data_IF_169388016099
#
_entry.id   IF_169388016099
#
_cell.length_a   1.000
_cell.length_b   1.000
_cell.length_c   1.000
_cell.angle_alpha   90.00
_cell.angle_beta   90.00
_cell.angle_gamma   90.00
#
_symmetry.space_group_name_H-M   'P 1'
#
loop_
_entity.id
_entity.type
_entity.pdbx_description
1 polymer ?
#
# COMPACT_ATOMS: atom_id res chain seq x y z
N UNK A 1 -11.86 -9.87 9.46
CA UNK A 1 -10.57 -9.41 8.87
C UNK A 1 -9.36 -9.02 9.00
N UNK A 2 -8.48 -9.01 9.50
CA UNK A 2 -7.24 -8.84 10.20
C UNK A 2 -6.63 -7.82 9.35
N UNK A 3 -7.02 -6.22 9.64
CA UNK A 3 -6.40 -5.09 8.79
C UNK A 3 -5.00 -5.18 9.03
N UNK A 4 -4.21 -6.40 7.79
CA UNK A 4 -2.65 -6.42 8.10
C UNK A 4 -2.49 -4.70 6.71
N UNK A 5 -1.78 -4.32 7.77
CA UNK A 5 -1.13 -3.05 7.04
C UNK A 5 -0.20 -3.57 6.06
N UNK A 6 -0.15 -2.91 5.02
CA UNK A 6 0.64 -3.35 3.49
C UNK A 6 2.49 -3.33 4.08
N UNK A 7 2.42 -1.89 4.57
CA UNK A 7 3.84 -1.91 5.26
C UNK A 7 3.95 -3.17 6.47
N UNK A 8 5.21 -3.69 6.76
CA UNK A 8 5.56 -4.30 7.58
C UNK A 8 5.90 -2.71 8.86
N UNK A 9 6.26 -3.48 10.12
CA UNK A 9 6.42 -2.58 11.07
C UNK A 9 8.07 -1.98 10.99
N UNK A 10 9.18 -2.75 10.63
CA UNK A 10 10.19 -2.00 10.09
C UNK A 10 10.46 -1.25 8.82
N UNK A 11 9.24 -1.42 8.11
CA UNK A 11 8.86 -0.64 6.74
C UNK A 11 8.36 0.84 7.25
N UNK A 12 7.89 0.67 8.12
CA UNK A 12 7.30 1.54 8.93
C UNK A 12 8.23 2.53 10.02
N UNK A 13 9.08 1.54 10.67
CA UNK A 13 10.56 2.60 11.23
C UNK A 13 11.23 3.26 10.14
N UNK A 14 11.52 2.53 8.58
CA UNK A 14 12.40 3.42 8.08
C UNK A 14 11.94 4.37 7.37
N UNK A 15 10.27 3.99 6.97
CA UNK A 15 9.40 5.41 6.51
C UNK A 15 9.61 6.64 7.24
N UNK A 16 9.40 6.72 8.28
CA UNK A 16 9.69 7.54 9.59
C UNK A 16 10.72 8.28 9.35
N UNK A 17 12.12 7.23 9.48
CA UNK A 17 13.53 7.98 8.99
C UNK A 17 13.68 8.80 8.14
N UNK A 18 13.23 8.37 6.89
CA UNK A 18 13.12 8.68 5.43
C UNK A 18 12.82 10.04 5.64
N UNK A 19 11.57 10.07 6.61
CA UNK A 19 10.72 11.37 6.15
C UNK A 19 11.48 12.16 6.88
N UNK A 20 11.98 11.84 8.25
CA UNK A 20 12.61 13.22 9.17
C UNK A 20 13.90 13.63 8.16
N UNK A 21 14.59 13.03 7.95
CA UNK A 21 15.83 13.02 7.02
C UNK A 21 15.67 13.74 5.48
N UNK A 22 14.05 13.31 5.22
CA UNK A 22 13.98 14.21 3.89
C UNK A 22 13.04 16.04 4.63
N UNK A 23 12.83 15.67 5.57
CA UNK A 23 12.41 17.31 5.97
C UNK A 23 13.49 18.02 6.04
N UNK A 24 14.40 17.34 6.96
CA UNK A 24 15.38 18.00 7.31
C UNK A 24 16.59 18.80 5.83
N UNK A 25 16.91 17.42 4.94
CA UNK A 25 17.07 18.17 3.68
C UNK A 25 16.59 18.68 2.81
N UNK A 26 14.95 19.23 2.89
CA UNK A 26 13.76 20.28 2.38
C UNK A 26 14.53 21.49 2.95
N UNK A 27 14.58 21.57 4.08
CA UNK A 27 14.74 22.78 5.04
C UNK A 27 15.97 23.11 4.70
N UNK A 28 16.75 22.39 4.80
CA UNK A 28 18.49 23.28 4.38
C UNK A 28 18.19 23.09 3.23
N UNK A 29 17.53 23.03 1.54
CA UNK A 29 17.41 23.08 0.45
C UNK A 29 16.99 24.16 0.67
N UNK A 30 16.05 24.80 0.99
CA UNK A 30 15.31 25.62 0.84
C UNK A 30 15.24 27.00 1.62
N UNK A 31 15.97 27.15 2.89
CA UNK A 31 16.75 27.58 3.92
C UNK A 31 18.08 28.47 3.36
N UNK A 32 18.93 27.34 2.69
CA UNK A 32 19.59 27.57 2.26
C UNK A 32 21.41 28.42 2.78
N UNK A 33 20.94 27.46 4.22
CA UNK A 33 21.75 27.96 5.68
C UNK A 33 21.83 26.06 5.76
N UNK A 34 23.33 25.82 5.95
CA UNK A 34 23.66 24.70 6.93
C UNK A 34 23.57 24.70 8.40
N UNK A 35 22.85 24.06 9.08
CA UNK A 35 22.75 24.43 10.69
C UNK A 35 24.76 24.22 11.00
N UNK A 36 24.99 25.24 11.71
CA UNK A 36 26.54 25.24 12.27
C UNK A 36 26.93 23.96 13.11
N UNK A 37 25.87 24.16 14.05
CA UNK A 37 25.89 23.00 15.30
C UNK A 37 24.61 21.67 14.48
N UNK A 38 24.92 20.51 15.02
CA UNK A 38 23.81 19.34 14.63
C UNK A 38 23.68 18.72 16.21
N UNK A 39 23.21 19.60 16.81
CA UNK A 39 23.09 18.93 18.40
C UNK A 39 22.39 17.88 18.79
N UNK A 40 21.69 17.53 17.99
CA UNK A 40 21.25 15.44 17.61
C UNK A 40 22.52 14.66 17.58
N UNK A 41 23.50 15.04 17.08
CA UNK A 41 24.29 14.28 16.70
C UNK A 41 25.95 14.72 17.34
N UNK A 42 25.56 15.53 18.29
CA UNK A 42 26.86 16.11 19.11
C UNK A 42 28.15 16.69 18.03
N UNK A 43 27.99 16.73 16.91
CA UNK A 43 29.05 16.90 15.70
C UNK A 43 28.92 18.51 15.69
N UNK A 44 30.17 19.44 15.92
CA UNK A 44 30.08 20.97 15.63
C UNK A 44 31.17 20.91 14.67
N UNK A 45 30.46 21.66 13.46
CA UNK A 45 30.77 21.51 12.06
C UNK A 45 31.16 22.98 11.46
N UNK A 46 31.51 23.90 12.28
CA UNK A 46 31.82 24.66 12.48
C UNK A 46 33.15 25.23 11.15
N UNK A 47 33.96 24.30 10.97
CA UNK A 47 34.91 24.37 9.95
C UNK A 47 34.29 23.55 8.26
N UNK A 48 33.82 22.60 8.34
CA UNK A 48 33.24 21.63 7.38
C UNK A 48 31.74 21.40 7.04
N UNK A 49 30.93 22.92 6.91
CA UNK A 49 29.60 22.58 6.64
C UNK A 49 29.31 22.45 5.48
N UNK A 50 30.26 22.00 4.33
CA UNK A 50 29.66 21.60 2.85
C UNK A 50 29.97 19.66 3.19
N UNK A 51 30.92 19.45 4.30
CA UNK A 51 30.70 17.87 4.77
C UNK A 51 29.87 17.28 5.33
N UNK A 52 28.87 17.99 6.08
CA UNK A 52 27.96 18.03 6.55
C UNK A 52 26.85 17.71 5.70
N UNK A 53 26.70 18.71 4.60
CA UNK A 53 25.37 18.59 3.71
C UNK A 53 25.78 17.40 2.73
N UNK A 54 26.75 17.42 2.22
CA UNK A 54 27.13 15.92 2.01
C UNK A 54 27.05 14.40 2.15
N UNK A 55 27.28 14.59 3.51
CA UNK A 55 26.71 13.56 4.72
C UNK A 55 25.28 13.12 4.43
N UNK A 56 24.34 14.27 4.59
CA UNK A 56 23.34 14.30 5.03
C UNK A 56 22.23 13.87 3.51
N UNK A 57 22.74 14.43 2.51
CA UNK A 57 22.65 14.08 1.32
C UNK A 57 22.57 12.42 1.15
N UNK A 58 24.31 12.05 1.59
CA UNK A 58 24.11 10.36 1.64
C UNK A 58 23.44 9.79 1.81
N UNK A 59 23.11 10.19 3.08
CA UNK A 59 22.28 9.20 4.10
C UNK A 59 20.91 9.19 3.49
N UNK A 60 20.36 10.15 3.16
CA UNK A 60 18.79 10.43 2.89
C UNK A 60 19.25 9.44 1.31
N UNK A 61 19.97 9.87 0.50
CA UNK A 61 20.21 8.74 -0.49
C UNK A 61 20.02 7.47 -0.31
N UNK A 62 20.73 6.94 0.70
CA UNK A 62 20.82 5.59 1.27
C UNK A 62 19.53 5.26 1.83
N UNK A 63 18.81 5.50 2.98
CA UNK A 63 17.70 5.89 3.25
C UNK A 63 16.41 5.63 2.66
N UNK A 64 16.58 6.37 1.03
CA UNK A 64 15.71 5.94 -0.01
C UNK A 64 15.80 4.75 -0.59
N UNK A 65 16.78 4.63 -1.19
CA UNK A 65 17.55 2.99 -2.06
C UNK A 65 16.67 2.04 -1.18
N UNK A 66 17.15 1.72 0.57
CA UNK A 66 16.96 1.17 1.45
C UNK A 66 15.08 1.34 1.46
N UNK A 67 14.69 2.14 1.89
CA UNK A 67 13.37 2.38 1.72
C UNK A 67 12.67 1.31 0.70
N UNK A 68 13.02 1.94 -0.85
CA UNK A 68 12.15 1.71 -2.18
C UNK A 68 12.57 -0.11 -1.85
N UNK A 69 13.83 -0.73 -1.54
CA UNK A 69 13.80 -2.12 -2.31
C UNK A 69 12.97 -2.96 -0.67
N UNK A 70 12.49 -2.21 0.40
CA UNK A 70 11.81 -3.15 1.30
C UNK A 70 10.26 -2.59 1.26
N UNK A 71 10.10 -1.46 0.55
CA UNK A 71 8.70 -1.45 0.00
C UNK A 71 8.36 -2.31 -0.74
N UNK A 72 8.84 -2.36 -1.71
CA UNK A 72 8.22 -2.55 -3.02
C UNK A 72 8.68 -4.27 -2.76
N UNK A 73 9.16 -5.27 -2.18
CA UNK A 73 8.91 -6.43 -1.92
C UNK A 73 7.98 -6.52 -1.20
N UNK A 74 7.16 -5.55 -0.26
CA UNK A 74 6.01 -5.68 0.59
C UNK A 74 5.03 -5.89 -0.52
N UNK A 75 5.00 -4.56 -1.28
CA UNK A 75 4.05 -3.98 -2.22
C UNK A 75 3.88 -5.62 -3.27
N UNK A 76 4.91 -5.93 -3.75
CA UNK A 76 4.64 -7.37 -4.54
C UNK A 76 4.25 -8.12 -3.77
N UNK A 77 4.45 -8.79 -2.71
CA UNK A 77 3.82 -9.92 -1.82
C UNK A 77 2.48 -9.44 -1.57
N UNK A 78 1.75 -8.28 -1.40
CA UNK A 78 0.24 -7.74 -1.62
C UNK A 78 -0.01 -7.99 -2.77
N UNK A 79 0.64 -7.81 -4.07
CA UNK A 79 -0.07 -8.08 -5.11
C UNK A 79 0.06 -9.35 -5.55
N UNK A 80 0.70 -10.76 -4.93
CA UNK A 80 0.90 -11.72 -5.02
C UNK A 80 -0.56 -12.46 -4.30
N UNK A 81 -0.72 -12.20 -3.14
CA UNK A 81 -1.77 -12.64 -2.58
C UNK A 81 -3.39 -12.58 -3.79
N UNK A 82 -3.20 -11.08 -4.03
CA UNK A 82 -4.16 -10.57 -5.00
C UNK A 82 -4.04 -11.28 -6.66
N UNK A 83 -2.69 -11.65 -6.98
CA UNK A 83 -2.90 -12.75 -8.18
C UNK A 83 -3.40 -13.77 -8.40
N UNK A 84 -2.91 -14.37 -7.10
CA UNK A 84 -3.67 -16.33 -6.47
C UNK A 84 -4.50 -15.71 -6.32
N UNK A 85 -5.41 -14.48 -5.37
CA UNK A 85 -6.77 -14.90 -5.38
C UNK A 85 -7.60 -14.64 -6.46
N UNK A 86 -7.27 -13.44 -7.79
CA UNK A 86 -7.38 -13.44 -9.39
C UNK A 86 -7.25 -14.85 -9.54
N UNK A 87 -6.23 -15.62 -10.11
CA UNK A 87 -6.34 -17.06 -11.02
C UNK A 87 -6.76 -18.06 -9.76
N UNK A 88 -7.25 -18.15 -8.67
CA UNK A 88 -8.17 -19.19 -8.02
C UNK A 88 -9.46 -18.93 -8.65
N UNK A 89 -9.76 -18.04 -8.86
CA UNK A 89 -11.32 -17.46 -9.62
C UNK A 89 -11.35 -18.44 -10.91
N UNK A 90 -10.31 -18.34 -11.42
CA UNK A 90 -10.06 -18.80 -13.19
C UNK A 90 -10.02 -20.47 -13.20
N UNK A 91 -9.54 -21.03 -11.99
CA UNK A 91 -9.08 -22.43 -11.51
C UNK A 91 -9.74 -23.36 -11.87
N UNK A 92 -10.26 -24.74 -13.10
CA UNK A 92 -11.23 -24.97 -12.83
C UNK A 92 -10.41 -26.49 -12.02
N UNK A 93 -11.41 -27.05 -11.28
CA UNK A 93 -10.89 -28.59 -10.96
C UNK A 93 -10.53 -29.85 -11.63
N UNK A 94 -9.65 -30.18 -11.03
CA UNK A 94 -9.30 -31.35 -12.38
C UNK A 94 -10.47 -32.31 -12.63
N UNK A 95 -11.42 -33.03 -11.30
CA UNK A 95 -12.11 -33.38 -11.35
C UNK A 95 -13.49 -33.81 -12.18
N UNK A 96 -13.62 -32.09 -12.01
CA UNK A 96 -15.44 -32.24 -12.87
C UNK A 96 -15.44 -30.70 -13.77
N UNK A 97 -14.02 -30.22 -13.34
CA UNK A 97 -14.02 -29.04 -14.52
C UNK A 97 -14.26 -28.18 -14.61
N UNK A 98 -14.94 -27.77 -13.42
CA UNK A 98 -15.93 -26.20 -12.82
C UNK A 98 -14.62 -25.47 -12.22
N UNK A 99 -15.40 -24.17 -12.54
CA UNK A 99 -14.41 -23.24 -11.82
C UNK A 99 -15.06 -22.96 -10.54
N UNK A 100 -14.23 -22.14 -9.51
CA UNK A 100 -14.63 -22.02 -7.97
C UNK A 100 -16.28 -21.16 -8.41
N UNK A 101 -16.66 -20.21 -8.98
CA UNK A 101 -17.32 -19.48 -9.81
C UNK A 101 -19.05 -19.99 -10.21
N UNK A 102 -18.61 -21.27 -11.16
CA UNK A 102 -19.27 -22.35 -11.28
C UNK A 102 -19.84 -22.94 -10.29
N UNK A 103 -18.81 -23.32 -9.33
CA UNK A 103 -18.97 -24.03 -8.18
C UNK A 103 -20.44 -23.61 -7.44
N UNK A 104 -20.07 -21.83 -6.95
CA UNK A 104 -20.72 -21.27 -5.86
C UNK A 104 -22.40 -21.62 -6.90
N UNK A 105 -22.17 -20.72 -7.89
CA UNK A 105 -23.52 -20.89 -8.98
C UNK A 105 -24.50 -22.11 -9.12
N UNK A 106 -23.86 -23.74 -8.62
CA UNK A 106 -24.41 -24.81 -9.03
C UNK A 106 -25.02 -25.14 -7.41
N UNK A 107 -24.01 -24.51 -6.52
CA UNK A 107 -24.35 -24.33 -4.85
C UNK A 107 -25.67 -24.06 -4.89
N UNK A 108 -25.69 -22.24 -5.31
CA UNK A 108 -26.93 -21.53 -5.18
C UNK A 108 -28.19 -21.99 -6.36
N UNK A 109 -27.78 -22.55 -7.19
CA UNK A 109 -29.07 -23.40 -8.03
C UNK A 109 -29.66 -25.23 -7.58
N UNK A 110 -28.88 -25.67 -6.41
CA UNK A 110 -29.15 -26.97 -5.95
C UNK A 110 -29.85 -26.40 -4.52
N UNK A 111 -29.34 -25.43 -4.06
CA UNK A 111 -30.62 -24.60 -3.16
C UNK A 111 -31.96 -24.13 -3.79
N UNK A 112 -32.01 -23.67 -4.54
CA UNK A 112 -32.80 -23.18 -5.41
C UNK A 112 -33.66 -24.07 -6.21
N UNK A 113 -33.36 -25.22 -6.42
CA UNK A 113 -33.89 -26.46 -7.01
C UNK A 113 -34.27 -27.97 -6.29
N UNK A 114 -34.00 -28.23 -5.17
CA UNK A 114 -34.05 -28.80 -3.44
C UNK A 114 -35.56 -28.20 -3.14
N UNK A 115 -36.28 -27.62 -3.34
CA UNK A 115 -37.51 -27.22 -2.86
C UNK A 115 -39.18 -27.35 -4.12
N UNK A 116 -39.53 -28.79 -4.31
CA UNK A 116 -40.78 -28.44 -5.60
C UNK A 116 -41.67 -27.76 -5.35
N UNK A 117 -41.72 -26.41 -4.84
CA UNK A 117 -43.00 -25.68 -4.34
C UNK A 117 -43.25 -24.47 -5.06
N UNK A 118 -44.31 -24.01 -5.50
CA UNK A 118 -44.72 -23.05 -6.80
C UNK A 118 -44.40 -21.96 -6.76
N UNK A 119 -43.81 -21.34 -7.87
CA UNK A 119 -43.20 -19.79 -8.06
C UNK A 119 -44.43 -19.24 -7.95
N UNK A 120 -44.02 -17.97 -6.96
CA UNK A 120 -45.05 -16.44 -6.91
C UNK A 120 -45.46 -16.36 -5.66
N UNK A 121 -44.81 -16.67 -4.45
CA UNK A 121 -44.92 -16.48 -2.86
C UNK A 121 -44.36 -15.26 -2.70
N UNK A 122 -44.98 -14.55 -1.99
CA UNK A 122 -44.21 -12.75 -1.85
C UNK A 122 -43.13 -13.08 -0.57
N UNK A 123 -42.54 -14.40 0.29
CA UNK A 123 -41.73 -15.19 0.63
C UNK A 123 -40.47 -15.05 -0.22
N UNK A 124 -40.51 -15.74 -1.43
CA UNK A 124 -39.83 -16.34 -2.57
C UNK A 124 -39.35 -14.71 -2.75
N UNK A 125 -40.14 -13.74 -3.38
CA UNK A 125 -39.36 -12.11 -3.64
C UNK A 125 -38.57 -11.32 -2.62
N UNK A 126 -39.15 -11.84 -1.35
CA UNK A 126 -38.45 -11.15 -0.07
C UNK A 126 -36.28 -12.05 0.15
N UNK A 127 -36.87 -13.20 -0.40
CA UNK A 127 -35.89 -14.17 -0.42
C UNK A 127 -34.69 -13.70 -0.98
N UNK A 128 -35.38 -13.92 -2.07
CA UNK A 128 -34.30 -12.74 -3.69
C UNK A 128 -34.04 -11.84 -3.75
N UNK A 129 -34.59 -10.65 -3.19
CA UNK A 129 -34.36 -9.07 -2.71
C UNK A 129 -33.18 -9.23 -1.47
N UNK A 130 -33.39 -10.13 -0.30
CA UNK A 130 -32.12 -9.88 0.10
C UNK A 130 -31.37 -11.03 -0.27
N UNK A 131 -30.93 -11.63 -0.75
CA UNK A 131 -30.02 -12.61 -1.79
C UNK A 131 -29.44 -11.14 -1.94
N UNK A 132 -29.96 -10.30 -3.60
CA UNK A 132 -29.56 -8.81 -4.19
C UNK A 132 -28.97 -8.22 -3.40
N UNK A 133 -29.27 -7.76 -2.03
CA UNK A 133 -29.45 -7.30 -1.36
C UNK A 133 -27.57 -7.45 -0.40
N UNK A 134 -27.35 -8.81 -0.33
CA UNK A 134 -26.37 -9.38 0.29
C UNK A 134 -24.81 -9.39 -1.21
N UNK A 135 -25.43 -9.76 -2.07
CA UNK A 135 -24.58 -9.78 -3.05
C UNK A 135 -23.90 -8.20 -3.40
N UNK A 136 -24.99 -7.60 -3.41
CA UNK A 136 -24.35 -6.01 -3.24
C UNK A 136 -23.90 -5.37 -2.41
N UNK A 137 -23.92 -5.63 -1.02
CA UNK A 137 -22.96 -5.48 0.05
C UNK A 137 -21.61 -6.18 -0.16
N UNK A 138 -21.66 -7.71 -0.44
CA UNK A 138 -20.30 -7.92 -0.61
C UNK A 138 -19.43 -7.10 -1.76
N UNK A 139 -20.26 -6.94 -3.07
CA UNK A 139 -19.44 -6.16 -3.93
C UNK A 139 -18.81 -4.63 -3.74
N UNK A 140 -20.09 -4.10 -3.16
CA UNK A 140 -19.72 -2.64 -2.11
C UNK A 140 -18.34 -3.02 -0.94
N UNK A 141 -18.57 -3.79 -0.35
CA UNK A 141 -17.26 -3.98 0.56
C UNK A 141 -15.70 -4.60 0.11
N UNK A 142 -15.85 -5.25 -1.44
CA UNK A 142 -14.85 -5.16 -1.93
C UNK A 142 -13.93 -4.01 -2.55
N UNK A 143 -15.06 -3.49 -3.13
CA UNK A 143 -15.23 -2.43 -4.22
C UNK A 143 -14.17 -1.35 -2.90
N UNK A 144 -14.77 -1.04 -1.79
CA UNK A 144 -14.58 -0.14 -0.66
C UNK A 144 -12.96 -0.55 -0.10
N UNK A 145 -12.54 -1.57 0.24
CA UNK A 145 -11.68 -2.29 0.62
C UNK A 145 -10.46 -2.58 -0.23
N UNK A 146 -10.70 -2.49 -1.95
CA UNK A 146 -9.73 -2.06 -2.86
C UNK A 146 -9.80 -0.47 -2.87
N UNK A 147 -10.15 0.11 -2.85
CA UNK A 147 -9.94 1.73 -3.00
C UNK A 147 -9.27 2.06 -1.64
N UNK A 148 -9.64 1.71 -0.59
CA UNK A 148 -8.67 2.12 0.85
C UNK A 148 -7.39 1.18 0.73
N UNK A 149 -6.92 0.15 -0.14
CA UNK A 149 -5.63 -0.19 -0.20
C UNK A 149 -5.06 0.46 -1.24
N UNK A 150 -5.84 1.41 -2.14
CA UNK A 150 -4.79 1.74 -3.19
C UNK A 150 -4.69 2.92 -2.50
N UNK A 151 -5.60 3.62 -1.71
CA UNK A 151 -4.76 5.01 -0.52
C UNK A 151 -3.87 4.57 -0.64
N UNK A 152 -3.74 3.80 0.55
CA UNK A 152 -2.61 3.30 1.83
C UNK A 152 -1.60 2.98 0.71
N UNK A 153 -1.66 2.49 -0.30
CA UNK A 153 -0.24 2.62 -1.40
C UNK A 153 0.08 3.41 -1.78
N UNK A 154 -0.82 4.93 -2.05
CA UNK A 154 -0.49 6.11 -2.61
C UNK A 154 -0.13 6.46 -1.51
N UNK A 155 -0.51 6.88 -0.16
CA UNK A 155 0.28 7.31 1.24
C UNK A 155 1.19 6.93 1.70
N UNK A 156 1.67 5.52 1.91
CA UNK A 156 2.27 5.24 2.49
C UNK A 156 3.64 4.61 1.68
N UNK A 157 3.47 4.86 0.61
CA UNK A 157 4.46 4.37 -0.60
C UNK A 157 4.84 5.41 -1.59
N UNK A 158 3.96 6.29 -2.58
CA UNK A 158 4.25 6.81 -2.97
C UNK A 158 4.65 8.51 -2.31
N UNK A 159 4.21 8.71 -1.51
CA UNK A 159 4.66 10.19 -0.82
C UNK A 159 5.81 10.20 -0.43
N UNK A 160 6.26 9.20 0.41
CA UNK A 160 7.70 9.18 0.74
C UNK A 160 8.65 9.33 -0.33
N UNK A 161 8.48 8.67 -1.21
CA UNK A 161 9.31 8.33 -2.57
C UNK A 161 9.45 10.18 -2.92
N UNK A 162 8.19 10.43 -3.36
CA UNK A 162 8.10 11.48 -4.20
C UNK A 162 8.98 13.09 -3.11
N UNK A 163 8.73 12.71 -2.02
CA UNK A 163 9.26 13.95 -0.83
C UNK A 163 10.51 13.74 -1.00
N UNK A 164 11.06 12.42 -0.36
CA UNK A 164 12.74 12.29 -0.59
C UNK A 164 13.18 12.54 -1.95
N UNK A 165 12.49 12.05 -3.11
CA UNK A 165 13.04 12.95 -4.32
C UNK A 165 13.62 13.88 -4.30
N UNK A 166 12.71 14.74 -4.01
CA UNK A 166 12.08 16.81 -4.45
C UNK A 166 13.51 17.01 -3.17
N UNK A 167 13.24 16.14 -1.75
CA UNK A 167 14.31 17.09 -0.64
C UNK A 167 15.63 16.47 -1.36
N UNK A 168 15.69 15.66 -2.14
CA UNK A 168 17.04 15.83 -2.34
C UNK A 168 17.51 16.35 -3.65
N UNK A 169 16.80 16.78 -4.35
CA UNK A 169 16.97 17.47 -5.56
C UNK A 169 17.05 19.14 -4.97
N UNK A 170 16.23 19.79 -3.97
CA UNK A 170 16.54 20.78 -3.91
C UNK A 170 18.35 20.94 -3.01
N UNK A 171 18.31 19.66 -2.00
CA UNK A 171 19.73 19.76 -1.24
C UNK A 171 21.30 19.28 -2.33
N UNK A 172 20.74 18.84 -3.51
CA UNK A 172 21.68 19.03 -4.66
C UNK A 172 22.77 20.14 -5.36
N UNK A 173 21.16 20.71 -5.34
CA UNK A 173 20.99 22.17 -6.02
C UNK A 173 21.67 23.04 -5.26
N UNK A 174 21.80 23.35 -4.15
CA UNK A 174 22.14 24.12 -2.69
C UNK A 174 23.60 23.21 -2.76
N UNK A 175 23.99 22.26 -2.67
CA UNK A 175 25.65 21.86 -2.31
C UNK A 175 25.97 21.89 -3.67
N UNK A 176 25.57 22.19 -4.58
CA UNK A 176 26.39 22.59 -6.07
C UNK A 176 26.80 24.15 -6.49
N UNK A 177 25.64 25.21 -5.84
CA UNK A 177 25.40 26.10 -5.94
C UNK A 177 27.21 27.07 -4.96
#
# INVERSE_FOLDING_TARGET
MNHQNILSEDTNKIKTKLFVFSGVSLFIGLAEVLPTELSVIGLNFEQNEKILGWFLFSITVFLLIYFSTIASLNVVRYFKDYFISKKVKTLTGDTIGLTYEEIGEMYDREEQYSDDEPRGSLNDEAQDIQRKIKALEERFDKNHLTFYNIIEIIFNYITPIVLAVVSIGYLYCFLTH
#
